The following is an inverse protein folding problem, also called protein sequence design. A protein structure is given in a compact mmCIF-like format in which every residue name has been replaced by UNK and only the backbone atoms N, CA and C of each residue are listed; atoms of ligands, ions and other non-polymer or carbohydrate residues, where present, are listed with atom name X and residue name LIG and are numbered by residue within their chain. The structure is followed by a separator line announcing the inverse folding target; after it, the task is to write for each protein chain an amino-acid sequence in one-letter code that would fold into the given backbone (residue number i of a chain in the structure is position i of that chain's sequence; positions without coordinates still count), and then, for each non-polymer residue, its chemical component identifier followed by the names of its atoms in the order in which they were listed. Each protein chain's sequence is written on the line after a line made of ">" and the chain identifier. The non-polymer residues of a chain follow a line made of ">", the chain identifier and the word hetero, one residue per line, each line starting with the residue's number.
data_IF_627161980039
#
_entry.id   IF_627161980039
#
_cell.length_a   1.000
_cell.length_b   1.000
_cell.length_c   1.000
_cell.angle_alpha   90.00
_cell.angle_beta   90.00
_cell.angle_gamma   90.00
#
_symmetry.space_group_name_H-M   'P 1'
#
loop_
_entity.id
_entity.type
_entity.pdbx_description
1 polymer ?
#
# COMPACT_ATOMS: atom_id res chain seq x y z
N UNK A 1 33.60 12.37 -2.99
CA UNK A 1 33.28 10.96 -2.21
C UNK A 1 31.72 11.34 -2.38
N UNK A 2 31.14 10.47 -3.11
CA UNK A 2 29.88 9.49 -2.89
C UNK A 2 29.93 9.12 -1.95
N UNK A 3 28.66 9.94 -0.88
CA UNK A 3 28.89 8.72 0.37
C UNK A 3 28.33 7.48 -0.12
N UNK A 4 28.59 6.60 0.68
CA UNK A 4 27.87 5.24 0.90
C UNK A 4 26.57 5.47 1.37
N UNK A 5 25.62 4.70 0.20
CA UNK A 5 24.27 4.98 0.05
C UNK A 5 23.99 3.55 1.23
N UNK A 6 23.30 3.40 2.59
CA UNK A 6 23.12 2.06 3.20
C UNK A 6 21.68 1.96 2.86
N UNK A 7 20.90 1.08 2.53
CA UNK A 7 19.39 0.95 2.73
C UNK A 7 18.68 0.35 4.40
N UNK A 8 18.75 1.15 5.06
CA UNK A 8 17.77 0.42 6.81
C UNK A 8 16.42 -0.31 6.24
N UNK A 9 16.26 -1.57 6.57
CA UNK A 9 15.26 -2.21 6.74
C UNK A 9 15.02 -2.86 7.62
N UNK A 10 15.16 -2.05 8.65
CA UNK A 10 15.16 -2.22 9.98
C UNK A 10 13.13 -1.88 10.39
N UNK A 11 12.51 -2.38 11.10
CA UNK A 11 11.38 -1.81 11.87
C UNK A 11 11.19 -0.48 12.30
N UNK A 12 9.96 0.07 11.69
CA UNK A 12 10.30 1.34 12.18
C UNK A 12 9.96 1.39 13.80
N UNK A 13 10.25 2.65 14.02
CA UNK A 13 10.63 2.64 15.96
C UNK A 13 9.06 3.08 16.23
N UNK A 14 8.69 3.20 17.53
CA UNK A 14 7.49 2.63 18.28
C UNK A 14 6.64 4.32 17.83
N UNK A 15 7.48 5.05 18.03
CA UNK A 15 7.09 6.75 18.04
C UNK A 15 6.52 7.19 16.39
N UNK A 16 6.82 6.64 15.31
CA UNK A 16 6.60 6.12 13.96
C UNK A 16 5.53 5.20 13.61
N UNK A 17 5.18 3.91 14.59
CA UNK A 17 3.99 3.28 14.70
C UNK A 17 2.97 4.26 14.81
N UNK A 18 3.22 4.74 16.21
CA UNK A 18 2.08 5.33 16.77
C UNK A 18 1.48 6.17 16.01
N UNK A 19 2.41 7.25 15.06
CA UNK A 19 1.83 8.41 14.00
C UNK A 19 0.62 7.06 13.14
N UNK A 20 1.53 6.50 12.46
CA UNK A 20 0.45 5.63 11.68
C UNK A 20 -0.74 5.04 11.97
N UNK A 21 -0.65 4.35 13.16
CA UNK A 21 -2.32 4.26 14.01
C UNK A 21 -3.03 5.63 13.90
N UNK A 22 -2.83 6.60 14.31
CA UNK A 22 -3.33 7.75 15.08
C UNK A 22 -3.37 8.25 13.31
N UNK A 23 -2.94 8.44 12.06
CA UNK A 23 -2.95 9.04 11.28
C UNK A 23 -3.56 8.47 9.79
N UNK A 24 -2.64 7.33 9.74
CA UNK A 24 -3.39 5.88 8.81
C UNK A 24 -4.29 5.08 8.68
N UNK A 25 -4.92 5.23 10.25
CA UNK A 25 -5.52 4.06 11.06
C UNK A 25 -4.89 2.55 10.71
N UNK A 26 -3.81 2.68 10.76
CA UNK A 26 -2.65 1.71 10.66
C UNK A 26 -3.14 0.62 12.20
N UNK A 27 -4.43 -0.19 12.28
CA UNK A 27 -4.98 -0.96 13.45
C UNK A 27 -4.62 -2.50 12.76
N UNK A 28 -4.71 -3.55 13.39
CA UNK A 28 -4.39 -4.48 12.86
C UNK A 28 -5.71 -5.01 12.47
N UNK A 29 -7.01 -4.80 12.79
CA UNK A 29 -8.12 -4.92 12.66
C UNK A 29 -8.61 -4.10 11.23
N UNK A 30 -7.87 -2.82 10.78
CA UNK A 30 -8.20 -2.16 9.42
C UNK A 30 -7.39 -2.49 8.51
N UNK A 31 -6.53 -2.85 8.94
CA UNK A 31 -5.15 -3.19 7.99
C UNK A 31 -5.80 -4.64 7.27
N UNK A 32 -6.29 -5.54 7.99
CA UNK A 32 -6.78 -6.95 7.93
C UNK A 32 -8.33 -6.74 6.78
N UNK A 33 -9.06 -5.99 7.15
CA UNK A 33 -10.47 -5.50 6.24
C UNK A 33 -9.88 -4.84 5.00
N UNK A 34 -9.00 -3.94 5.05
CA UNK A 34 -8.63 -3.44 3.98
C UNK A 34 -7.84 -3.98 2.60
N UNK A 35 -7.11 -4.89 3.10
CA UNK A 35 -5.95 -6.02 2.43
C UNK A 35 -7.19 -7.08 1.88
N UNK A 36 -8.45 -7.53 2.78
CA UNK A 36 -9.49 -8.55 2.36
C UNK A 36 -9.85 -7.42 1.13
N UNK A 37 -10.66 -6.20 1.59
CA UNK A 37 -11.15 -5.79 0.22
C UNK A 37 -10.71 -5.32 -0.97
N UNK A 38 -9.01 -4.65 -0.58
CA UNK A 38 -8.45 -4.77 -1.73
C UNK A 38 -8.44 -5.80 -3.04
N UNK A 39 -8.13 -6.97 -2.00
CA UNK A 39 -7.79 -8.19 -2.72
C UNK A 39 -8.86 -8.73 -3.42
N UNK A 40 -10.43 -8.36 -2.95
CA UNK A 40 -11.68 -8.58 -3.57
C UNK A 40 -12.02 -7.46 -4.72
N UNK A 41 -11.74 -6.30 -5.07
CA UNK A 41 -11.48 -5.38 -5.37
C UNK A 41 -10.82 -6.14 -6.78
N UNK A 42 -9.63 -6.38 -6.55
CA UNK A 42 -8.86 -6.59 -7.62
C UNK A 42 -8.65 -7.79 -8.24
N UNK A 43 -9.37 -9.33 -7.57
CA UNK A 43 -10.12 -10.27 -8.43
C UNK A 43 -10.73 -9.99 -9.28
N UNK A 44 -11.49 -9.01 -9.10
CA UNK A 44 -12.97 -8.69 -10.23
C UNK A 44 -12.57 -7.76 -11.13
N UNK A 45 -11.16 -7.66 -11.38
CA UNK A 45 -10.97 -6.74 -12.56
C UNK A 45 -9.82 -7.59 -13.11
N UNK A 46 -9.93 -7.76 -13.98
CA UNK A 46 -8.93 -8.73 -15.51
C UNK A 46 -8.01 -7.59 -16.04
N UNK A 47 -8.04 -6.51 -15.69
CA UNK A 47 -7.39 -5.53 -16.67
C UNK A 47 -6.22 -4.89 -15.57
N UNK A 48 -5.42 -5.92 -14.40
CA UNK A 48 -4.71 -5.71 -13.60
C UNK A 48 -3.86 -6.95 -13.36
N UNK A 49 -2.67 -6.67 -13.55
CA UNK A 49 -1.45 -7.82 -13.47
C UNK A 49 -0.67 -7.39 -12.34
N UNK A 50 -0.93 -7.72 -11.06
CA UNK A 50 0.32 -7.75 -10.14
C UNK A 50 0.31 -8.49 -8.87
N UNK A 51 1.15 -9.01 -8.25
CA UNK A 51 1.64 -9.66 -6.99
C UNK A 51 0.68 -8.86 -5.88
N UNK A 52 -0.62 -9.63 -5.55
CA UNK A 52 -1.13 -9.60 -4.29
C UNK A 52 -0.92 -9.96 -3.47
N UNK A 53 0.55 -9.83 -2.90
CA UNK A 53 1.08 -9.88 -1.57
C UNK A 53 1.17 -8.87 -0.69
N UNK A 54 0.68 -9.11 0.79
CA UNK A 54 0.38 -7.96 1.73
C UNK A 54 1.40 -6.82 1.75
N UNK A 55 2.81 -7.19 1.75
CA UNK A 55 3.72 -5.97 1.40
C UNK A 55 3.26 -5.16 0.49
N UNK A 56 3.11 -5.66 -0.65
CA UNK A 56 2.52 -4.55 -1.93
C UNK A 56 1.47 -4.07 -1.77
N UNK A 57 0.61 -4.39 -1.37
CA UNK A 57 -0.80 -4.07 -1.38
C UNK A 57 -0.92 -3.04 -0.02
N UNK A 58 0.21 -2.91 0.89
CA UNK A 58 0.38 -2.30 2.17
C UNK A 58 0.86 -0.91 1.39
N UNK A 59 1.72 -0.98 0.66
CA UNK A 59 2.29 -0.11 -0.16
C UNK A 59 1.29 0.95 -0.62
N UNK A 60 0.01 0.71 -1.45
CA UNK A 60 -0.66 1.17 -2.01
C UNK A 60 -1.98 1.57 -0.65
N UNK A 61 -2.13 0.87 0.57
CA UNK A 61 -3.46 1.39 0.87
C UNK A 61 -2.09 2.64 1.96
N UNK A 62 -0.93 2.49 2.37
CA UNK A 62 -1.14 3.30 3.61
C UNK A 62 -1.02 4.88 2.93
N UNK A 63 -0.42 5.33 1.68
CA UNK A 63 -1.08 6.55 1.25
C UNK A 63 -2.67 6.46 0.97
N UNK A 64 -3.34 6.13 0.98
CA UNK A 64 -4.99 5.92 0.94
C UNK A 64 -5.56 5.86 2.47
N UNK A 65 -4.96 6.27 3.60
CA UNK A 65 -5.62 5.63 5.02
C UNK A 65 -5.88 4.36 5.06
N UNK A 66 -5.73 3.16 4.50
CA UNK A 66 -6.44 2.11 4.51
C UNK A 66 -7.88 1.97 4.13
N UNK A 67 -8.30 2.81 3.10
CA UNK A 67 -9.32 3.05 2.34
C UNK A 67 -9.28 1.92 1.17
N UNK A 68 -9.72 0.69 0.99
CA UNK A 68 -9.57 -0.22 -0.16
C UNK A 68 -9.83 0.20 -1.43
N UNK A 69 -10.98 0.75 -1.62
CA UNK A 69 -11.40 1.30 -3.19
C UNK A 69 -10.34 2.67 -3.48
N UNK A 70 -10.31 3.84 -2.29
CA UNK A 70 -9.15 4.87 -3.01
C UNK A 70 -7.48 4.06 -3.15
N UNK A 71 -7.34 2.75 -2.65
CA UNK A 71 -6.06 2.30 -2.94
C UNK A 71 -6.52 1.61 -4.31
N UNK A 72 -7.53 0.52 -4.95
CA UNK A 72 -7.69 0.34 -6.30
C UNK A 72 -7.68 1.34 -7.21
N UNK A 73 -7.94 2.59 -7.17
CA UNK A 73 -8.09 3.43 -7.76
C UNK A 73 -6.77 4.00 -8.35
N UNK A 74 -5.86 4.43 -7.32
CA UNK A 74 -4.07 4.80 -7.29
C UNK A 74 -3.91 3.39 -7.83
N UNK A 75 -3.89 2.31 -8.02
CA UNK A 75 -3.50 0.82 -8.34
C UNK A 75 -3.93 1.03 -9.92
N UNK A 76 -5.46 1.19 -10.43
CA UNK A 76 -5.65 1.47 -11.60
C UNK A 76 -4.86 2.56 -12.25
N UNK A 77 -4.82 4.46 -12.07
CA UNK A 77 -4.33 4.75 -12.23
C UNK A 77 -2.90 4.68 -12.32
N UNK A 78 -2.40 4.29 -11.42
CA UNK A 78 -0.93 4.12 -11.94
C UNK A 78 -0.73 3.09 -13.05
N UNK A 79 -1.50 2.28 -13.78
CA UNK A 79 -1.75 1.41 -14.56
C UNK A 79 -1.31 1.99 -15.70
N UNK A 80 -2.76 3.07 -15.77
CA UNK A 80 -2.70 3.30 -16.99
C UNK A 80 -2.31 4.14 -17.49
N UNK A 81 -0.85 5.08 -16.55
CA UNK A 81 0.28 5.81 -16.46
C UNK A 81 1.43 5.35 -17.05
N UNK A 82 1.48 4.59 -16.96
CA UNK A 82 2.62 3.57 -17.78
C UNK A 82 2.77 3.22 -19.35
N UNK A 83 1.42 3.15 -19.59
CA UNK A 83 1.31 2.90 -21.13
C UNK A 83 1.48 3.90 -22.08
N UNK A 84 1.50 5.38 -21.41
CA UNK A 84 1.42 6.59 -21.89
C UNK A 84 2.67 7.13 -22.27
N UNK A 85 3.78 6.86 -22.53
CA UNK A 85 5.16 7.30 -22.78
C UNK A 85 5.97 6.00 -23.51
#
# INVERSE_FOLDING_TARGET
>A
MSGEFALDTSPPSPATLAIAEKELRETPEVVAKALAELRELLKNDDTIYFKDDDQTLIMYLRPCKFYAESAYKLVSDKLLASDSN
#
